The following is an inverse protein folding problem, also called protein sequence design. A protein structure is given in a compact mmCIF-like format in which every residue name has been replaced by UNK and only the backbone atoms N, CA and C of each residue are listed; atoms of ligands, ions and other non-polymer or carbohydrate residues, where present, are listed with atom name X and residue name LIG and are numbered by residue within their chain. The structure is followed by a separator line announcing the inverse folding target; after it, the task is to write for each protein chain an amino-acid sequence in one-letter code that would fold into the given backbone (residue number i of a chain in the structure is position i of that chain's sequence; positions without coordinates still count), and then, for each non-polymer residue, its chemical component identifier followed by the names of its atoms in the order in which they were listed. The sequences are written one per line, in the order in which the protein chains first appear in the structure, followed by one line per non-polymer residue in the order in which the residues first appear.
data_IF_306832230786
#
_entry.id   IF_306832230786
#
_cell.length_a   1.000
_cell.length_b   1.000
_cell.length_c   1.000
_cell.angle_alpha   90.00
_cell.angle_beta   90.00
_cell.angle_gamma   90.00
#
_symmetry.space_group_name_H-M   'P 1'
#
loop_
_entity.id
_entity.type
_entity.pdbx_description
1 polymer ?
#
# COMPACT_ATOMS: atom_id res chain seq x y z
N UNK A 1 -10.80 -14.99 -0.46
CA UNK A 1 -11.16 -13.43 -0.52
C UNK A 1 -9.80 -13.16 0.67
N UNK A 2 -9.49 -12.30 0.42
CA UNK A 2 -8.27 -11.93 1.39
C UNK A 2 -8.17 -10.77 1.89
N UNK A 3 -7.81 -10.36 2.85
CA UNK A 3 -7.38 -8.85 3.86
C UNK A 3 -6.06 -8.21 2.90
N UNK A 4 -5.77 -6.80 2.28
CA UNK A 4 -5.20 -6.34 1.69
C UNK A 4 -4.82 -5.08 2.54
N UNK A 5 -3.21 -5.09 2.95
CA UNK A 5 -3.01 -3.46 3.18
C UNK A 5 -1.53 -3.04 2.60
N UNK A 6 -1.27 -2.00 2.73
CA UNK A 6 -0.21 -1.37 2.28
C UNK A 6 0.80 -1.01 3.43
N UNK A 7 1.88 -1.68 3.62
CA UNK A 7 2.96 -1.58 4.36
C UNK A 7 4.12 -0.54 3.78
N UNK A 8 4.03 0.47 4.79
CA UNK A 8 5.22 1.58 4.63
C UNK A 8 6.95 0.82 4.32
N UNK A 9 7.65 1.49 4.53
CA UNK A 9 9.27 1.02 4.20
C UNK A 9 9.32 0.51 5.70
N UNK A 10 8.98 1.04 7.23
CA UNK A 10 8.84 0.63 8.43
C UNK A 10 8.78 -0.63 8.79
N UNK A 11 7.64 -0.96 7.76
CA UNK A 11 6.59 -2.10 7.95
C UNK A 11 5.20 -2.05 8.48
N UNK A 12 4.86 -0.84 8.59
CA UNK A 12 3.86 -0.39 9.18
C UNK A 12 2.89 -0.02 8.23
N UNK A 13 1.50 -0.40 8.93
CA UNK A 13 0.01 0.09 7.82
C UNK A 13 -0.13 1.38 7.83
N UNK A 14 -0.16 1.66 6.59
CA UNK A 14 -0.62 3.19 6.39
C UNK A 14 -2.01 2.95 6.64
N UNK A 15 -2.39 4.28 6.86
CA UNK A 15 -3.61 4.29 7.26
C UNK A 15 -4.86 4.80 6.49
N UNK A 16 -5.88 3.96 6.49
CA UNK A 16 -6.61 4.06 5.48
C UNK A 16 -6.94 3.09 4.14
N UNK A 17 -5.37 2.48 4.19
CA UNK A 17 -5.45 1.07 2.92
C UNK A 17 -5.68 0.00 3.39
N UNK A 18 -6.24 -0.13 4.47
CA UNK A 18 -6.54 -1.68 4.89
C UNK A 18 -8.29 -1.89 3.89
N UNK A 19 -7.98 -3.01 2.86
CA UNK A 19 -9.03 -3.86 2.50
C UNK A 19 -9.67 -4.71 2.68
N UNK A 20 -10.51 -4.82 2.91
CA UNK A 20 -10.79 -6.25 3.69
C UNK A 20 -11.55 -7.11 2.74
N UNK A 21 -12.16 -8.16 3.13
CA UNK A 21 -13.05 -9.38 1.91
C UNK A 21 -12.50 -9.14 0.70
N UNK A 22 -11.46 -8.35 -0.05
CA UNK A 22 -11.09 -8.77 -1.42
C UNK A 22 -10.99 -10.10 -2.01
N UNK A 23 -12.00 -10.33 -2.79
CA UNK A 23 -12.43 -11.23 -3.48
C UNK A 23 -11.11 -11.76 -4.04
N UNK A 24 -10.91 -12.61 -4.78
CA UNK A 24 -9.21 -12.93 -5.04
C UNK A 24 -8.82 -13.50 -6.34
N UNK A 25 -10.21 -12.62 -7.34
CA UNK A 25 -10.50 -12.31 -8.88
C UNK A 25 -9.89 -10.49 -8.77
N UNK A 26 -9.94 -9.97 -7.61
CA UNK A 26 -9.66 -8.27 -7.84
C UNK A 26 -8.39 -7.98 -6.48
N UNK A 27 -7.81 -9.04 -6.27
CA UNK A 27 -6.57 -8.63 -5.23
C UNK A 27 -5.21 -8.26 -6.22
N UNK A 28 -5.34 -8.76 -7.77
CA UNK A 28 -4.32 -8.07 -7.92
C UNK A 28 -4.67 -6.33 -8.56
N UNK A 29 -5.69 -6.24 -8.96
CA UNK A 29 -6.11 -5.05 -9.10
C UNK A 29 -6.29 -4.18 -7.94
N UNK A 30 -6.09 -4.56 -6.81
CA UNK A 30 -6.27 -3.61 -5.06
C UNK A 30 -4.89 -3.90 -5.11
N UNK A 31 -4.33 -4.57 -5.56
CA UNK A 31 -2.78 -4.51 -5.06
C UNK A 31 -2.06 -3.35 -6.10
N UNK A 32 -2.21 -3.60 -7.22
CA UNK A 32 -1.58 -2.21 -7.94
C UNK A 32 -1.81 -0.85 -7.95
N UNK A 33 -3.72 -0.70 -7.65
CA UNK A 33 -3.91 0.45 -6.68
C UNK A 33 -3.07 1.20 -5.62
N UNK A 34 -2.67 0.36 -4.83
CA UNK A 34 -2.46 0.21 -3.24
C UNK A 34 -0.55 0.63 -3.63
N UNK A 35 -0.04 0.26 -4.40
CA UNK A 35 1.49 0.23 -5.10
C UNK A 35 1.83 1.43 -5.99
N UNK A 36 0.95 1.34 -6.90
CA UNK A 36 1.14 3.03 -7.84
C UNK A 36 0.33 4.05 -8.13
N UNK A 37 -0.53 4.10 -7.17
CA UNK A 37 -1.38 5.20 -6.91
C UNK A 37 -1.12 5.69 -5.45
N UNK A 38 -1.29 4.67 -4.55
CA UNK A 38 -1.42 4.83 -2.68
C UNK A 38 0.25 5.52 -2.09
N UNK A 39 0.76 4.20 -2.84
CA UNK A 39 2.36 4.76 -2.19
C UNK A 39 2.86 5.76 -2.31
N UNK A 40 2.65 6.32 -3.96
CA UNK A 40 3.52 7.67 -4.22
C UNK A 40 2.98 8.28 -3.49
N UNK A 41 1.92 8.48 -3.30
CA UNK A 41 1.08 9.95 -2.82
C UNK A 41 1.69 9.68 -1.31
N UNK A 42 1.82 8.45 -0.09
CA UNK A 42 1.90 8.53 0.95
C UNK A 42 4.13 8.94 0.79
N UNK A 43 4.65 8.10 -0.05
CA UNK A 43 6.01 8.67 0.20
C UNK A 43 6.00 10.17 -0.29
N UNK A 44 5.74 10.91 -0.93
CA UNK A 44 5.53 12.19 -1.13
C UNK A 44 5.33 13.39 -0.13
N UNK A 45 4.42 12.47 0.87
CA UNK A 45 4.13 13.46 1.85
C UNK A 45 5.40 13.07 3.30
N UNK A 46 6.17 11.88 2.87
CA UNK A 46 7.11 11.45 3.98
C UNK A 46 8.53 11.77 3.02
N UNK A 47 8.41 12.60 2.16
CA UNK A 47 9.67 12.39 1.12
C UNK A 47 11.10 13.11 1.76
N UNK A 48 10.57 13.75 3.05
CA UNK A 48 11.82 14.36 3.73
C UNK A 48 12.73 13.58 4.84
N UNK A 49 12.00 12.38 5.26
CA UNK A 49 12.00 11.36 6.05
C UNK A 49 12.47 10.17 5.39
N UNK A 50 12.73 10.36 4.01
CA UNK A 50 13.77 9.29 3.06
C UNK A 50 12.73 8.23 2.51
N UNK A 51 11.30 8.64 2.52
CA UNK A 51 10.67 7.61 2.40
C UNK A 51 10.18 7.16 0.59
N UNK A 52 10.72 6.47 -0.09
CA UNK A 52 10.43 6.09 -1.71
C UNK A 52 9.80 4.52 -1.55
N UNK A 53 8.17 5.08 -2.73
CA UNK A 53 7.38 4.54 -3.19
C UNK A 53 7.74 3.05 -3.26
N UNK A 54 8.98 2.80 -3.63
CA UNK A 54 9.79 1.30 -4.06
C UNK A 54 9.70 0.79 -2.98
N UNK A 55 9.96 0.58 -1.87
CA UNK A 55 9.95 0.25 -0.48
C UNK A 55 8.97 -0.47 0.08
N UNK A 56 7.62 0.31 -0.45
CA UNK A 56 6.46 -0.17 0.01
C UNK A 56 5.82 -1.73 -0.23
N UNK A 57 5.20 -2.33 0.13
CA UNK A 57 4.62 -3.53 0.13
C UNK A 57 3.34 -3.53 0.84
N UNK A 58 2.35 -4.91 0.12
CA UNK A 58 0.98 -5.42 0.54
C UNK A 58 1.15 -6.35 0.80
N UNK A 59 0.71 -6.67 2.02
CA UNK A 59 0.54 -7.82 2.74
C UNK A 59 -1.32 -8.23 2.73
#
# INVERSE_FOLDING_TARGET
MRDLRLLDPDGYTVPGTVQTNVPDANVDQVRDHLLNEVAPEHAKHWADFGYDARNYRVA
#
